data_IF_537448402723
#
_entry.id   IF_537448402723
#
_cell.length_a   1.000
_cell.length_b   1.000
_cell.length_c   1.000
_cell.angle_alpha   90.00
_cell.angle_beta   90.00
_cell.angle_gamma   90.00
#
_symmetry.space_group_name_H-M   'P 1'
#
loop_
_entity.id
_entity.type
_entity.pdbx_description
1 polymer ?
#
# COMPACT_ATOMS: atom_id res chain seq x y z
N UNK A 1 3.58 21.16 -10.00
CA UNK A 1 2.31 21.70 -8.46
C UNK A 1 1.75 20.08 -7.74
N UNK A 2 2.28 19.93 -6.61
CA UNK A 2 1.83 18.54 -5.76
C UNK A 2 0.35 18.85 -5.91
N UNK A 3 -0.01 20.08 -5.61
CA UNK A 3 -1.22 19.55 -4.99
C UNK A 3 -2.35 20.28 -5.70
N UNK A 4 -2.88 20.00 -6.35
CA UNK A 4 -3.00 20.84 -8.42
C UNK A 4 -4.61 21.51 -8.06
N UNK A 5 -5.48 21.00 -7.29
CA UNK A 5 -6.67 21.09 -6.77
C UNK A 5 -6.51 22.24 -6.21
N UNK A 6 -5.68 22.74 -5.32
CA UNK A 6 -6.02 23.05 -3.71
C UNK A 6 -4.89 25.05 -4.73
N UNK A 7 -4.55 24.97 -6.01
CA UNK A 7 -3.98 26.38 -6.41
C UNK A 7 -5.07 26.93 -6.57
N UNK A 8 -4.92 28.41 -5.86
CA UNK A 8 -5.76 29.70 -5.83
C UNK A 8 -6.67 29.88 -6.73
N UNK A 9 -6.38 30.11 -7.87
CA UNK A 9 -7.10 29.63 -10.01
C UNK A 9 -8.28 28.74 -9.71
N UNK A 10 -8.03 27.37 -9.13
CA UNK A 10 -8.22 25.82 -8.94
C UNK A 10 -9.67 26.28 -8.02
N UNK A 11 -9.37 26.69 -6.61
CA UNK A 11 -10.36 26.92 -5.42
C UNK A 11 -11.23 28.39 -6.30
N UNK A 12 -10.83 29.04 -6.28
CA UNK A 12 -11.87 30.35 -7.24
C UNK A 12 -12.51 29.81 -8.25
N UNK A 13 -12.55 28.88 -8.80
CA UNK A 13 -13.23 28.84 -10.03
C UNK A 13 -14.88 27.91 -9.60
N UNK A 14 -14.20 26.69 -8.80
CA UNK A 14 -15.55 26.23 -8.32
C UNK A 14 -14.96 25.62 -6.48
N UNK A 15 -15.60 26.23 -5.25
CA UNK A 15 -15.12 25.45 -4.23
C UNK A 15 -16.27 24.54 -4.09
N UNK A 16 -15.89 23.37 -3.52
CA UNK A 16 -16.69 22.31 -3.15
C UNK A 16 -16.68 22.19 -1.52
N UNK A 17 -18.27 22.63 -1.42
CA UNK A 17 -18.22 22.22 0.41
C UNK A 17 -18.17 21.24 1.28
N UNK A 18 -17.97 20.20 0.67
CA UNK A 18 -17.55 18.99 1.55
C UNK A 18 -15.94 17.91 0.43
N UNK A 19 -15.57 18.85 0.28
CA UNK A 19 -13.91 18.41 -0.15
C UNK A 19 -13.31 17.33 0.53
N UNK A 20 -13.24 17.62 1.74
CA UNK A 20 -12.75 16.49 2.79
C UNK A 20 -14.05 16.16 4.19
N UNK A 21 -13.65 14.81 4.39
CA UNK A 21 -15.24 14.68 5.43
C UNK A 21 -14.25 13.67 6.08
N UNK A 22 -13.95 13.64 7.46
CA UNK A 22 -12.82 12.97 8.84
C UNK A 22 -13.69 13.20 9.41
N UNK A 23 -13.50 12.26 10.34
CA UNK A 23 -13.75 11.86 12.02
C UNK A 23 -14.93 12.97 12.32
N UNK A 24 -15.84 13.17 11.78
CA UNK A 24 -17.04 14.23 11.67
C UNK A 24 -16.75 15.74 11.44
N UNK A 25 -15.80 15.85 10.73
CA UNK A 25 -15.33 17.25 10.37
C UNK A 25 -15.83 17.06 8.86
N UNK A 26 -16.04 18.25 8.41
CA UNK A 26 -16.49 18.72 7.16
C UNK A 26 -15.80 20.52 6.66
N UNK A 27 -14.58 19.85 5.03
CA UNK A 27 -14.08 20.82 5.06
C UNK A 27 -14.51 20.87 3.65
N UNK A 28 -14.70 22.22 3.55
CA UNK A 28 -15.07 22.41 1.80
C UNK A 28 -13.60 22.44 1.80
N UNK A 29 -13.26 23.29 0.01
CA UNK A 29 -11.45 23.27 -0.36
C UNK A 29 -11.00 24.65 -0.07
N UNK A 30 -12.01 25.78 0.65
CA UNK A 30 -11.34 27.17 0.72
C UNK A 30 -10.84 26.68 1.90
N UNK A 31 -11.81 26.01 3.12
CA UNK A 31 -11.44 25.88 4.39
C UNK A 31 -10.37 25.10 4.54
N UNK A 32 -10.46 24.28 3.78
CA UNK A 32 -8.93 23.14 3.64
C UNK A 32 -7.69 23.83 3.35
N UNK A 33 -7.50 25.00 2.35
CA UNK A 33 -6.55 26.07 2.06
C UNK A 33 -6.39 26.85 3.39
N UNK A 34 -7.27 27.65 3.48
CA UNK A 34 -7.20 28.64 4.21
C UNK A 34 -6.59 28.05 5.27
N UNK A 35 -7.01 26.89 6.41
CA UNK A 35 -6.76 26.39 7.45
C UNK A 35 -4.98 25.61 7.32
N UNK A 36 -5.00 25.22 5.98
CA UNK A 36 -3.60 24.44 6.10
C UNK A 36 -2.24 25.52 5.45
N UNK A 37 -3.17 26.91 5.18
CA UNK A 37 -2.22 27.71 4.99
C UNK A 37 -1.99 28.63 6.23
N UNK A 38 -2.27 28.60 7.37
CA UNK A 38 -2.21 28.90 8.39
C UNK A 38 -1.12 28.37 9.20
N UNK A 39 -1.26 26.75 9.13
CA UNK A 39 -0.35 26.14 9.47
C UNK A 39 1.01 25.89 9.08
N UNK A 40 0.89 26.31 7.62
CA UNK A 40 2.09 26.17 6.64
C UNK A 40 2.92 27.95 7.60
N UNK A 41 2.16 28.70 7.90
CA UNK A 41 3.37 30.15 8.65
C UNK A 41 3.72 29.69 9.81
N UNK A 42 2.96 28.84 10.31
CA UNK A 42 4.08 27.99 11.84
C UNK A 42 4.50 27.12 11.89
N UNK A 43 4.90 26.26 10.78
CA UNK A 43 5.99 25.48 10.49
C UNK A 43 6.81 25.99 9.37
N UNK A 44 6.30 27.08 8.82
CA UNK A 44 8.08 27.75 8.00
C UNK A 44 9.16 28.00 8.73
N UNK A 45 10.46 27.42 7.90
CA UNK A 45 11.74 27.39 8.07
C UNK A 45 12.29 26.30 8.64
N UNK A 46 10.95 25.52 9.03
CA UNK A 46 11.61 24.46 9.53
C UNK A 46 11.72 23.03 8.91
N UNK A 47 13.19 22.38 9.46
CA UNK A 47 14.02 21.19 7.97
C UNK A 47 12.94 19.82 7.85
N UNK A 48 12.31 19.66 9.22
CA UNK A 48 11.36 18.60 8.98
C UNK A 48 10.23 18.32 10.23
N UNK A 49 9.38 17.93 10.36
CA UNK A 49 8.19 17.86 11.29
C UNK A 49 8.00 16.48 11.10
N UNK A 50 7.55 15.52 12.78
CA UNK A 50 6.63 14.98 13.33
C UNK A 50 5.31 15.10 12.57
N UNK A 51 4.35 14.43 11.88
CA UNK A 51 2.30 14.33 11.99
C UNK A 51 2.00 12.97 12.83
N UNK A 52 1.75 12.78 13.96
CA UNK A 52 0.80 11.80 14.73
C UNK A 52 -0.40 11.73 13.29
N UNK A 53 -0.21 10.65 13.16
CA UNK A 53 -0.83 10.12 11.50
C UNK A 53 -2.17 9.49 12.28
N UNK A 54 -2.71 10.10 12.89
CA UNK A 54 -4.83 10.13 13.45
C UNK A 54 -5.18 9.98 11.94
N UNK A 55 -6.61 9.67 12.05
CA UNK A 55 -7.73 9.39 11.01
C UNK A 55 -8.36 10.94 11.22
N UNK A 56 -7.75 12.04 11.08
CA UNK A 56 -8.64 13.37 11.96
C UNK A 56 -7.94 14.13 10.78
N UNK A 57 -9.20 15.78 10.92
CA UNK A 57 -8.72 16.66 10.58
C UNK A 57 -7.53 17.71 10.63
N UNK A 58 -7.54 17.24 12.07
CA UNK A 58 -5.45 18.00 12.42
C UNK A 58 -4.51 17.82 11.46
N UNK A 59 -4.72 15.88 10.74
CA UNK A 59 -3.62 15.49 10.32
C UNK A 59 -3.62 16.11 9.14
N UNK A 60 -4.98 16.29 8.51
CA UNK A 60 -5.20 16.67 7.12
C UNK A 60 -4.54 18.01 6.69
N UNK A 61 -5.03 19.05 8.14
CA UNK A 61 -4.43 20.13 7.73
C UNK A 61 -2.72 20.33 7.92
N UNK A 62 -2.23 19.48 8.74
CA UNK A 62 -1.30 19.17 9.29
C UNK A 62 -0.62 19.06 7.81
N UNK A 63 -0.63 17.93 7.78
CA UNK A 63 0.13 17.21 5.91
C UNK A 63 0.10 18.35 5.08
N UNK A 64 -1.21 18.65 4.83
CA UNK A 64 -1.40 19.71 3.78
C UNK A 64 -0.49 21.12 3.84
N UNK A 65 -0.32 21.49 4.93
CA UNK A 65 0.34 22.59 5.64
C UNK A 65 1.73 22.66 4.95
N UNK A 66 2.31 21.52 5.84
CA UNK A 66 3.89 21.04 4.95
C UNK A 66 4.05 21.56 3.48
N UNK A 67 3.02 20.76 3.24
CA UNK A 67 3.30 20.48 1.39
C UNK A 67 3.24 22.15 1.22
N UNK A 68 2.61 22.78 1.80
CA UNK A 68 2.11 24.16 0.85
C UNK A 68 3.32 24.97 1.56
N UNK A 69 4.00 24.60 2.52
CA UNK A 69 5.13 25.55 3.64
C UNK A 69 6.47 24.83 2.69
N UNK A 70 7.04 23.43 1.44
CA UNK A 70 7.64 23.13 1.53
C UNK A 70 8.47 22.67 2.17
N UNK A 71 7.95 22.23 3.82
CA UNK A 71 8.58 21.45 4.99
C UNK A 71 8.08 19.89 4.60
N UNK A 72 9.21 19.20 4.72
CA UNK A 72 9.40 17.76 4.71
C UNK A 72 8.33 17.16 6.06
N UNK A 73 7.63 16.05 6.01
CA UNK A 73 6.89 15.59 7.34
C UNK A 73 7.41 14.05 7.43
N UNK A 74 7.36 13.46 8.30
CA UNK A 74 6.86 12.29 8.66
C UNK A 74 5.96 11.70 9.43
N UNK A 75 5.03 10.84 9.09
CA UNK A 75 4.01 10.56 9.63
C UNK A 75 4.49 9.27 10.46
N UNK A 76 3.98 9.59 11.58
CA UNK A 76 4.12 8.43 12.53
C UNK A 76 2.87 7.64 13.14
N UNK A 77 3.13 6.30 13.22
CA UNK A 77 1.63 5.84 13.31
C UNK A 77 1.28 5.96 14.71
N UNK A 78 -0.47 6.53 15.51
CA UNK A 78 -0.44 6.53 16.59
C UNK A 78 -0.07 5.13 17.70
N UNK A 79 0.04 3.80 17.34
CA UNK A 79 0.26 2.43 17.69
C UNK A 79 1.24 2.38 17.72
N UNK A 80 2.72 3.13 17.50
CA UNK A 80 4.07 2.46 17.35
C UNK A 80 4.84 2.39 18.79
N UNK A 81 5.12 1.67 19.04
CA UNK A 81 6.05 0.98 20.18
C UNK A 81 7.40 2.50 20.70
N UNK A 82 7.84 2.46 21.63
CA UNK A 82 7.94 3.69 22.02
C UNK A 82 9.40 4.09 21.86
N UNK A 83 9.97 2.72 21.25
CA UNK A 83 11.68 2.31 20.78
C UNK A 83 11.28 2.78 19.14
N UNK A 84 10.45 2.38 18.86
CA UNK A 84 10.20 2.48 17.10
C UNK A 84 10.01 4.32 16.85
N UNK A 85 9.15 4.61 17.82
CA UNK A 85 8.75 6.22 17.53
C UNK A 85 10.33 7.23 18.19
N UNK A 86 11.06 6.65 19.10
CA UNK A 86 12.33 7.18 19.50
C UNK A 86 13.01 7.11 17.79
N UNK A 87 13.44 6.09 17.61
CA UNK A 87 14.01 5.92 16.55
C UNK A 87 13.29 6.68 15.43
N UNK A 88 12.00 6.45 14.72
CA UNK A 88 12.00 7.49 13.71
C UNK A 88 12.21 9.04 13.78
N UNK A 89 11.69 8.87 15.20
CA UNK A 89 12.28 10.72 15.26
C UNK A 89 13.61 11.39 15.64
N UNK A 90 14.30 10.59 15.94
CA UNK A 90 15.95 10.51 15.73
C UNK A 90 16.75 10.69 14.69
N UNK A 91 16.35 9.34 14.12
CA UNK A 91 17.27 9.20 12.38
C UNK A 91 16.65 10.15 11.76
N UNK A 92 14.86 10.52 11.66
CA UNK A 92 14.80 11.94 10.52
C UNK A 92 15.05 13.04 11.06
N UNK A 93 15.36 13.27 12.12
CA UNK A 93 15.83 14.62 12.81
C UNK A 93 14.89 15.89 12.99
N UNK A 94 13.57 15.44 12.95
CA UNK A 94 12.21 16.16 13.21
C UNK A 94 12.71 17.12 14.09
N UNK A 95 12.18 18.33 13.88
CA UNK A 95 12.60 19.63 15.16
C UNK A 95 11.12 19.86 15.83
N UNK A 96 9.95 19.21 15.75
CA UNK A 96 8.78 19.43 16.41
C UNK A 96 7.86 17.99 15.93
N UNK A 97 6.19 18.21 16.98
CA UNK A 97 5.22 17.91 16.81
C UNK A 97 4.74 18.37 16.42
N UNK A 98 4.11 18.22 14.85
CA UNK A 98 2.59 18.74 14.04
C UNK A 98 1.30 18.19 14.63
N UNK A 99 -0.01 18.91 14.55
CA UNK A 99 -1.66 18.44 14.41
C UNK A 99 -1.81 17.69 15.86
N UNK A 100 -2.13 16.49 16.18
CA UNK A 100 -2.47 15.96 16.82
C UNK A 100 -1.38 15.84 17.98
N UNK A 101 -1.63 15.86 19.63
CA UNK A 101 -0.70 15.43 20.52
C UNK A 101 -0.35 13.98 20.67
N UNK A 102 0.75 13.50 20.51
CA UNK A 102 0.93 12.46 21.41
C UNK A 102 1.18 12.09 22.33
N UNK A 103 1.22 10.68 23.26
CA UNK A 103 1.38 10.37 24.57
C UNK A 103 2.44 11.12 25.03
N UNK A 104 3.43 10.71 24.07
CA UNK A 104 4.70 11.37 24.63
C UNK A 104 5.34 12.24 23.69
N UNK A 105 6.21 13.26 23.80
CA UNK A 105 6.62 14.45 23.17
C UNK A 105 8.14 14.10 22.56
N UNK A 106 8.90 13.11 23.27
CA UNK A 106 10.02 12.92 23.44
C UNK A 106 10.77 13.97 23.19
N UNK A 107 10.64 15.08 24.25
CA UNK A 107 11.67 16.29 23.99
C UNK A 107 11.30 17.34 23.42
N UNK A 108 10.05 17.37 22.10
CA UNK A 108 10.06 17.53 20.69
C UNK A 108 9.54 18.83 21.35
N UNK A 109 9.29 20.00 20.90
CA UNK A 109 8.20 21.19 20.80
C UNK A 109 7.11 20.62 19.85
N UNK A 110 5.85 20.84 20.56
CA UNK A 110 4.12 20.58 19.93
C UNK A 110 4.06 21.76 18.95
N UNK A 111 3.73 21.74 17.59
CA UNK A 111 2.88 22.71 17.25
C UNK A 111 1.40 22.16 16.92
N UNK A 112 0.12 22.94 17.57
CA UNK A 112 -1.13 22.17 17.59
C UNK A 112 -1.44 23.09 16.00
N UNK A 113 -2.24 22.11 15.43
CA UNK A 113 -3.44 22.91 14.35
C UNK A 113 -4.55 23.16 15.04
N UNK A 114 -5.00 24.35 14.42
CA UNK A 114 -5.98 25.26 14.71
C UNK A 114 -6.97 24.82 13.71
N UNK A 115 -7.99 24.33 13.58
CA UNK A 115 -9.00 24.15 12.53
C UNK A 115 -9.75 24.95 11.99
N UNK A 116 -10.23 25.84 12.88
CA UNK A 116 -10.48 27.25 12.36
C UNK A 116 -9.87 28.71 12.13
N UNK A 117 -8.72 28.38 11.77
CA UNK A 117 -7.50 29.41 11.95
C UNK A 117 -7.25 29.47 10.06
N UNK A 118 -7.22 30.37 9.57
CA UNK A 118 -7.14 31.09 8.47
C UNK A 118 -6.25 31.78 8.13
N UNK A 119 -5.57 31.63 6.94
CA UNK A 119 -4.46 32.64 6.11
C UNK A 119 -4.79 32.62 4.90
N UNK A 120 -4.39 33.35 3.96
CA UNK A 120 -4.64 33.70 2.87
C UNK A 120 -3.11 34.14 2.03
N UNK A 121 -1.91 33.56 2.91
CA UNK A 121 -0.60 33.92 2.74
C UNK A 121 -0.49 33.12 1.16
N UNK A 122 0.59 33.93 0.57
CA UNK A 122 0.84 32.93 -0.92
C UNK A 122 2.27 32.70 -0.50
N UNK A 123 2.25 31.02 -1.27
CA UNK A 123 3.63 30.45 -0.83
C UNK A 123 4.70 30.17 -2.51
N UNK A 124 5.60 30.52 -2.47
CA UNK A 124 5.50 29.76 -4.07
C UNK A 124 5.62 28.07 -4.28
N UNK A 125 5.20 27.44 -4.92
CA UNK A 125 5.36 26.53 -5.21
C UNK A 125 6.94 25.92 -4.90
N UNK A 126 6.84 24.71 -3.95
CA UNK A 126 8.26 24.46 -3.73
C UNK A 126 8.51 23.64 -4.97
N UNK A 127 10.15 23.31 -4.94
CA UNK A 127 10.28 22.51 -5.84
C UNK A 127 9.93 21.51 -6.26
N UNK A 128 9.63 20.50 -7.33
CA UNK A 128 9.27 19.05 -8.10
C UNK A 128 10.35 18.05 -7.11
N UNK A 129 11.57 18.55 -6.79
CA UNK A 129 12.68 17.66 -6.24
C UNK A 129 13.05 17.89 -4.93
N UNK A 130 12.20 18.75 -4.57
CA UNK A 130 12.35 19.05 -2.66
C UNK A 130 11.32 17.60 -2.27
N UNK A 131 12.16 17.20 -0.69
CA UNK A 131 11.56 16.36 -0.39
C UNK A 131 10.30 16.69 0.05
N UNK A 132 8.83 15.60 -0.28
CA UNK A 132 7.33 15.78 0.62
C UNK A 132 7.33 15.18 1.97
N UNK A 133 7.91 14.46 2.10
CA UNK A 133 7.76 13.10 3.25
C UNK A 133 8.55 12.17 3.51
N UNK A 134 8.85 11.64 4.78
CA UNK A 134 10.02 10.31 4.84
C UNK A 134 8.96 9.52 5.44
N UNK A 135 8.47 8.15 4.58
CA UNK A 135 7.99 7.25 5.17
C UNK A 135 8.76 5.42 6.00
N UNK A 136 8.51 5.48 7.04
CA UNK A 136 9.34 4.77 7.64
C UNK A 136 8.90 3.55 7.41
N UNK A 137 9.76 2.38 6.69
CA UNK A 137 9.39 1.04 6.60
C UNK A 137 9.63 0.11 7.40
N UNK A 138 9.14 -1.31 7.95
CA UNK A 138 9.97 -2.14 8.87
C UNK A 138 10.90 -3.23 7.78
N UNK A 139 12.05 -3.26 7.41
CA UNK A 139 12.86 -3.38 7.00
C UNK A 139 13.01 -4.91 7.63
N UNK A 140 13.38 -6.35 6.88
CA UNK A 140 13.13 -7.59 6.75
C UNK A 140 14.41 -7.37 7.58
N UNK A 141 15.08 -6.80 8.10
CA UNK A 141 16.30 -7.33 9.05
C UNK A 141 16.68 -6.07 9.85
N UNK A 142 16.06 -5.59 11.23
CA UNK A 142 16.98 -4.57 12.39
C UNK A 142 15.54 -3.31 11.86
N UNK A 143 16.13 -2.11 12.20
CA UNK A 143 15.38 -0.83 12.74
C UNK A 143 14.29 -0.33 11.26
N UNK A 144 13.58 0.52 11.36
CA UNK A 144 13.06 1.05 10.18
C UNK A 144 13.52 1.87 9.40
N UNK A 145 13.48 1.79 7.97
CA UNK A 145 14.39 2.85 7.17
C UNK A 145 13.65 3.89 6.36
N UNK A 146 13.95 4.77 6.78
CA UNK A 146 13.35 6.02 5.86
C UNK A 146 13.19 5.93 4.81
N UNK A 147 12.32 6.23 3.91
CA UNK A 147 12.26 5.97 2.82
C UNK A 147 11.63 7.51 2.22
N UNK A 148 12.72 8.05 1.62
CA UNK A 148 12.78 9.74 0.97
C UNK A 148 11.74 10.07 -0.35
N UNK A 149 10.76 10.41 -0.22
CA UNK A 149 9.59 10.76 -1.22
C UNK A 149 9.98 12.27 -1.89
N UNK A 150 10.14 12.61 -2.79
CA UNK A 150 10.57 13.63 -3.47
C UNK A 150 8.73 14.50 -3.71
N UNK A 151 8.59 15.18 -4.26
CA UNK A 151 7.23 16.01 -4.31
C UNK A 151 6.99 15.68 -5.90
N UNK A 152 7.89 15.32 -7.29
CA UNK A 152 7.94 14.65 -8.36
C UNK A 152 7.55 13.55 -8.11
N UNK A 153 8.25 12.80 -7.40
CA UNK A 153 7.59 11.06 -7.91
C UNK A 153 6.47 10.72 -7.64
N UNK A 154 5.85 11.58 -5.81
CA UNK A 154 4.63 11.67 -5.81
C UNK A 154 3.51 11.62 -6.80
N UNK A 155 3.57 12.85 -7.37
CA UNK A 155 2.97 14.00 -8.40
C UNK A 155 2.83 12.44 -9.81
N UNK A 156 3.82 11.99 -9.93
CA UNK A 156 4.09 11.28 -11.57
C UNK A 156 3.36 9.86 -11.14
N UNK A 157 3.18 9.40 -9.83
CA UNK A 157 2.56 8.41 -9.37
C UNK A 157 0.97 8.66 -9.14
N UNK A 158 0.40 9.43 -8.72
CA UNK A 158 -1.12 9.85 -9.23
C UNK A 158 -1.22 10.29 -10.28
N UNK A 159 -0.64 10.69 -10.90
CA UNK A 159 -0.69 11.34 -12.16
C UNK A 159 -1.59 10.35 -12.98
N UNK A 160 -0.39 9.07 -13.10
CA UNK A 160 -0.10 7.67 -13.59
C UNK A 160 -1.49 7.41 -13.47
N UNK A 161 -1.85 6.99 -11.79
CA UNK A 161 -3.06 6.23 -11.54
C UNK A 161 -3.89 6.98 -11.88
N UNK A 162 -3.92 7.92 -12.10
CA UNK A 162 -5.66 9.14 -12.48
C UNK A 162 -5.82 8.53 -13.79
N UNK A 163 -4.78 8.33 -14.69
CA UNK A 163 -4.57 7.84 -16.17
C UNK A 163 -5.66 6.29 -16.13
N UNK A 164 -4.59 5.46 -15.62
CA UNK A 164 -5.09 4.25 -15.41
C UNK A 164 -6.29 3.84 -14.29
N UNK A 165 -7.05 4.84 -13.90
CA UNK A 165 -8.16 4.50 -13.09
C UNK A 165 -9.30 5.37 -13.57
N UNK A 166 -9.17 6.20 -14.62
CA UNK A 166 -9.81 6.91 -14.94
C UNK A 166 -10.52 7.84 -13.99
N UNK A 167 -9.80 8.06 -13.06
CA UNK A 167 -10.28 9.24 -11.29
C UNK A 167 -9.93 10.77 -12.00
N UNK A 168 -10.92 11.05 -11.52
CA UNK A 168 -11.50 12.67 -12.58
C UNK A 168 -12.10 13.18 -10.99
N UNK A 169 -12.14 14.92 -11.00
CA UNK A 169 -12.72 15.20 -10.01
C UNK A 169 -14.27 15.38 -9.41
N UNK A 170 -15.75 14.11 -10.22
CA UNK A 170 -16.50 14.11 -10.09
C UNK A 170 -16.18 12.36 -9.35
N UNK A 171 -15.23 12.07 -8.92
CA UNK A 171 -15.85 10.69 -8.05
C UNK A 171 -15.38 11.47 -6.55
N UNK A 172 -15.91 10.61 -5.76
CA UNK A 172 -16.02 10.30 -4.38
C UNK A 172 -15.08 9.37 -3.65
N UNK A 173 -13.91 9.47 -3.35
CA UNK A 173 -12.89 8.48 -2.72
C UNK A 173 -13.73 8.21 -1.65
N UNK A 174 -13.78 7.00 -1.35
CA UNK A 174 -14.32 6.55 0.54
C UNK A 174 -12.67 5.45 0.50
N UNK A 175 -12.12 5.52 1.91
CA UNK A 175 -11.32 4.99 2.66
C UNK A 175 -11.32 4.60 3.80
N UNK A 176 -11.12 3.64 4.87
CA UNK A 176 -11.17 3.88 6.45
C UNK A 176 -9.43 3.15 6.63
N UNK A 177 -8.36 3.34 5.93
CA UNK A 177 -6.85 3.26 5.48
C UNK A 177 -6.26 4.53 6.56
N UNK A 178 -5.01 3.91 7.34
CA UNK A 178 -4.07 4.60 8.15
C UNK A 178 -3.50 5.90 7.34
N UNK A 179 -3.22 6.73 7.91
CA UNK A 179 -2.95 7.93 7.31
C UNK A 179 -1.30 8.47 6.91
N UNK A 180 -0.35 7.03 7.79
CA UNK A 180 0.54 6.77 7.67
C UNK A 180 1.55 5.93 6.84
N UNK A 181 0.44 5.39 5.85
CA UNK A 181 0.85 4.49 4.79
C UNK A 181 0.53 5.07 3.27
N UNK A 182 1.74 4.80 2.50
CA UNK A 182 1.18 5.01 0.72
C UNK A 182 -0.35 4.95 0.66
N UNK A 183 -0.70 3.89 0.72
CA UNK A 183 -2.21 3.73 0.54
C UNK A 183 -3.00 4.78 0.83
N UNK A 184 -3.55 5.04 2.19
CA UNK A 184 -4.34 5.76 3.01
C UNK A 184 -4.05 7.35 2.51
N UNK A 185 -2.51 7.48 3.07
CA UNK A 185 -1.95 8.76 2.97
C UNK A 185 -1.37 9.45 1.30
N UNK A 186 -0.29 8.69 0.23
CA UNK A 186 -0.35 8.89 -0.82
C UNK A 186 -1.80 9.35 -1.58
N UNK A 187 -2.24 7.83 -1.76
CA UNK A 187 -2.97 7.11 -2.89
C UNK A 187 -4.64 8.19 -2.33
N UNK A 188 -4.57 7.64 -1.06
CA UNK A 188 -5.93 8.07 -0.53
C UNK A 188 -6.08 9.90 -0.11
N UNK A 189 -5.54 10.68 0.44
CA UNK A 189 -5.49 11.63 0.95
C UNK A 189 -4.53 12.72 -0.29
N UNK A 190 -3.72 12.92 -0.49
CA UNK A 190 -2.65 13.76 -1.54
C UNK A 190 -3.38 13.20 -3.00
N UNK A 191 -4.05 12.16 -3.32
CA UNK A 191 -4.30 11.91 -4.51
C UNK A 191 -6.09 12.71 -4.71
N UNK A 192 -6.76 12.34 -4.01
CA UNK A 192 -7.64 13.49 -3.65
C UNK A 192 -7.37 14.96 -3.87
N UNK A 193 -6.23 15.51 -3.53
CA UNK A 193 -5.84 16.87 -3.43
C UNK A 193 -5.51 16.90 -4.34
N UNK A 194 -4.51 16.15 -5.48
CA UNK A 194 -4.44 16.18 -6.88
C UNK A 194 -4.96 16.48 -7.49
N UNK A 195 -6.08 14.94 -7.99
CA UNK A 195 -7.13 15.42 -8.76
C UNK A 195 -8.61 16.25 -8.63
N UNK A 196 -8.94 16.52 -7.52
CA UNK A 196 -9.77 17.64 -6.43
C UNK A 196 -10.99 17.40 -6.45
N UNK A 197 -11.09 15.69 -6.03
CA UNK A 197 -11.96 14.79 -5.83
C UNK A 197 -12.57 15.18 -4.62
N UNK A 198 -13.68 14.54 -3.72
CA UNK A 198 -14.40 14.76 -2.73
C UNK A 198 -13.17 13.17 -2.40
N UNK A 199 -12.85 13.13 -0.90
CA UNK A 199 -11.91 12.96 0.34
C UNK A 199 -13.06 12.11 1.00
N UNK A 200 -13.61 11.18 1.65
CA UNK A 200 -14.17 11.10 2.41
C UNK A 200 -13.16 9.38 3.45
N UNK A 201 -12.83 9.81 4.63
CA UNK A 201 -12.66 8.66 5.68
C UNK A 201 -13.27 8.58 6.48
N UNK A 202 -13.72 7.12 6.67
CA UNK A 202 -14.37 6.62 7.69
C UNK A 202 -13.82 6.14 8.84
N UNK A 203 -13.25 7.02 9.17
CA UNK A 203 -12.40 6.31 10.70
C UNK A 203 -11.73 4.76 10.60
N UNK A 204 -12.16 4.11 10.58
CA UNK A 204 -12.07 2.34 10.38
C UNK A 204 -13.22 1.78 9.01
N UNK A 205 -12.06 1.26 8.47
CA UNK A 205 -12.35 0.41 6.86
C UNK A 205 -13.93 -0.90 7.40
N UNK A 206 -14.50 -0.57 8.23
CA UNK A 206 -15.60 -1.50 8.10
C UNK A 206 -16.71 -1.32 7.16
N UNK A 207 -17.47 -3.10 7.00
CA UNK A 207 -18.16 -3.13 5.91
C UNK A 207 -19.49 -2.01 5.78
N UNK A 208 -20.16 -1.67 6.97
CA UNK A 208 -21.02 -0.93 7.58
C UNK A 208 -20.66 1.04 6.62
N UNK A 209 -19.43 1.07 7.47
CA UNK A 209 -18.86 2.32 7.24
C UNK A 209 -18.67 2.90 5.47
N UNK A 210 -18.03 1.75 4.64
CA UNK A 210 -18.32 2.03 3.24
C UNK A 210 -19.61 1.72 2.77
N UNK A 211 -20.62 0.76 2.78
CA UNK A 211 -21.92 0.92 2.60
C UNK A 211 -22.48 2.20 2.65
N UNK A 212 -22.14 3.10 3.81
CA UNK A 212 -23.17 3.95 3.92
C UNK A 212 -22.44 5.24 3.40
N UNK A 213 -20.90 4.90 2.97
CA UNK A 213 -20.63 5.96 2.51
C UNK A 213 -20.74 7.12 1.25
N UNK A 214 -21.53 6.65 0.26
CA UNK A 214 -21.93 6.95 -0.96
C UNK A 214 -20.78 7.34 -2.12
N UNK A 215 -19.97 6.41 -1.41
CA UNK A 215 -18.76 6.34 -2.90
C UNK A 215 -18.46 6.24 -4.55
N UNK A 216 -17.95 6.25 -5.20
CA UNK A 216 -17.69 6.23 -6.17
C UNK A 216 -16.53 5.49 -6.54
N UNK A 217 -15.24 5.83 -5.86
CA UNK A 217 -13.79 5.31 -5.47
C UNK A 217 -13.96 4.75 -4.08
N UNK A 218 -13.63 3.13 -4.09
CA UNK A 218 -13.31 2.85 -2.60
C UNK A 218 -11.90 1.95 -2.67
N UNK A 219 -10.87 2.20 -1.01
CA UNK A 219 -10.27 1.85 -1.59
C UNK A 219 -9.67 0.97 -0.21
N UNK A 220 -9.25 -0.20 -0.36
CA UNK A 220 -8.99 -1.65 0.75
C UNK A 220 -8.39 -2.11 0.57
N UNK A 221 -7.71 -2.66 1.23
CA UNK A 221 -6.85 -4.00 1.97
C UNK A 221 -7.50 -5.61 1.66
N UNK A 222 -6.92 -6.81 1.61
CA UNK A 222 -7.98 -7.91 1.07
C UNK A 222 -8.66 -8.09 2.53
N UNK A 223 -8.20 -7.81 3.97
CA UNK A 223 -8.98 -7.80 4.86
C UNK A 223 -10.41 -7.30 5.00
N UNK A 224 -10.04 -5.80 4.42
CA UNK A 224 -11.26 -5.31 4.63
C UNK A 224 -12.43 -5.54 3.52
N UNK A 225 -11.41 -6.23 2.16
CA UNK A 225 -12.49 -6.58 0.88
C UNK A 225 -13.24 -7.99 1.70
N UNK A 226 -12.65 -8.84 2.16
CA UNK A 226 -13.00 -9.95 2.77
C UNK A 226 -14.30 -9.89 3.83
N UNK A 227 -14.16 -8.78 4.60
CA UNK A 227 -15.21 -8.35 5.70
C UNK A 227 -16.66 -7.94 5.11
N UNK A 228 -16.03 -6.74 3.80
CA UNK A 228 -17.40 -6.65 2.89
C UNK A 228 -17.80 -7.85 2.06
N UNK A 229 -16.92 -8.44 1.79
CA UNK A 229 -18.32 -9.90 0.86
C UNK A 229 -18.70 -10.74 2.20
N UNK A 230 -18.21 -11.19 3.70
CA UNK A 230 -18.52 -11.43 4.65
C UNK A 230 -20.00 -11.12 5.20
N UNK A 231 -20.61 -9.53 4.61
CA UNK A 231 -21.78 -8.87 4.90
C UNK A 231 -22.14 -8.24 3.38
N UNK A 232 -22.96 -9.55 3.01
CA UNK A 232 -23.61 -9.56 1.56
C UNK A 232 -24.37 -8.13 1.63
N UNK A 233 -24.75 -7.32 2.69
CA UNK A 233 -25.90 -6.32 2.17
C UNK A 233 -24.79 -5.14 2.47
N UNK A 234 -24.19 -5.03 2.81
CA UNK A 234 -22.78 -4.01 2.52
C UNK A 234 -22.12 -3.88 1.51
N UNK A 235 -21.75 -5.22 0.86
CA UNK A 235 -21.17 -5.61 0.08
C UNK A 235 -22.35 -5.17 -1.41
N UNK A 236 -23.89 -5.16 -1.32
CA UNK A 236 -24.56 -4.70 -2.62
C UNK A 236 -24.70 -3.43 -2.74
N UNK A 237 -24.67 -2.63 -1.31
CA UNK A 237 -24.47 -1.01 -1.07
C UNK A 237 -23.52 -0.69 -2.01
N UNK A 238 -22.47 -1.28 -2.45
CA UNK A 238 -21.33 -0.78 -3.05
C UNK A 238 -21.36 -1.16 -4.38
N UNK A 239 -22.88 -1.75 -5.44
CA UNK A 239 -23.01 -1.63 -6.62
C UNK A 239 -22.94 -0.06 -7.14
N UNK A 240 -23.28 0.82 -6.56
CA UNK A 240 -23.36 2.15 -7.32
C UNK A 240 -22.04 2.22 -7.52
N UNK A 241 -20.78 2.15 -6.90
CA UNK A 241 -19.33 2.18 -7.29
C UNK A 241 -19.18 2.50 -8.46
N UNK A 242 -18.00 2.79 -9.06
CA UNK A 242 -17.46 2.97 -10.01
C UNK A 242 -15.70 1.93 -10.07
N UNK A 243 -15.57 2.08 -9.31
CA UNK A 243 -13.99 1.26 -9.02
C UNK A 243 -14.40 1.05 -7.39
N UNK A 244 -13.52 -0.32 -6.97
CA UNK A 244 -13.13 -1.20 -5.89
C UNK A 244 -11.75 -1.86 -5.92
N UNK A 245 -10.73 -0.79 -5.41
CA UNK A 245 -9.27 -0.85 -5.45
C UNK A 245 -8.67 -1.64 -4.29
N UNK A 246 -8.09 -2.99 -4.42
CA UNK A 246 -7.50 -3.61 -3.66
C UNK A 246 -6.38 -3.61 -3.96
N UNK A 247 -4.99 -3.68 -3.06
CA UNK A 247 -3.36 -3.66 -2.61
C UNK A 247 -3.05 -3.70 -1.20
N UNK A 248 -1.87 -3.67 -1.43
CA UNK A 248 -0.83 -3.70 -0.05
C UNK A 248 -0.46 -5.54 0.65
N UNK A 249 -1.21 -6.51 0.06
CA UNK A 249 -0.58 -7.45 -0.03
C UNK A 249 -2.11 -8.61 -1.63
N UNK A 250 -1.74 -9.18 -1.58
CA UNK A 250 -2.42 -10.46 -2.82
C UNK A 250 -3.90 -10.60 -2.31
N UNK A 251 -4.80 -9.99 -3.11
CA UNK A 251 -6.30 -10.37 -2.93
C UNK A 251 -6.43 -11.55 -3.10
N UNK A 252 -7.02 -12.78 -2.23
CA UNK A 252 -7.45 -14.10 -2.35
C UNK A 252 -8.59 -14.39 -3.76
N UNK A 253 -8.63 -14.95 -4.17
CA UNK A 253 -9.63 -15.52 -5.56
C UNK A 253 -10.66 -15.27 -5.04
N UNK A 254 -11.04 -15.94 -3.94
CA UNK A 254 -12.63 -16.15 -3.45
C UNK A 254 -13.56 -14.51 -3.29
N UNK A 255 -12.28 -14.01 -2.60
CA UNK A 255 -12.77 -12.48 -1.70
C UNK A 255 -12.96 -11.73 -3.49
N UNK A 256 -11.92 -12.00 -4.48
CA UNK A 256 -12.05 -11.19 -5.52
C UNK A 256 -13.35 -11.61 -6.38
N UNK A 257 -13.39 -12.79 -6.60
CA UNK A 257 -15.20 -13.41 -7.18
C UNK A 257 -16.36 -13.12 -6.42
N UNK A 258 -15.81 -13.34 -5.20
CA UNK A 258 -17.27 -12.42 -4.18
C UNK A 258 -17.55 -11.15 -4.19
N UNK A 259 -17.05 -10.39 -4.22
CA UNK A 259 -16.99 -8.55 -5.27
C UNK A 259 -17.16 -8.90 -6.31
N UNK A 260 -16.58 -9.10 -7.74
CA UNK A 260 -17.28 -9.19 -8.62
C UNK A 260 -18.49 -10.04 -8.71
N UNK A 261 -19.35 -10.98 -7.88
CA UNK A 261 -20.59 -11.46 -7.55
C UNK A 261 -21.74 -10.66 -6.75
N UNK A 262 -21.27 -10.27 -6.09
CA UNK A 262 -22.26 -9.24 -5.04
C UNK A 262 -22.20 -7.76 -5.42
N UNK A 263 -21.55 -7.33 -6.00
CA UNK A 263 -21.07 -5.69 -6.01
C UNK A 263 -21.48 -5.73 -8.00
N UNK A 264 -20.83 -6.44 -8.97
CA UNK A 264 -20.82 -6.27 -10.26
C UNK A 264 -19.82 -6.03 -10.91
N UNK A 265 -18.65 -5.55 -9.76
CA UNK A 265 -17.54 -4.60 -10.16
C UNK A 265 -16.51 -6.20 -9.76
N UNK A 266 -15.23 -6.10 -10.91
CA UNK A 266 -14.29 -7.09 -10.35
C UNK A 266 -13.40 -5.94 -10.11
N UNK A 267 -12.41 -6.11 -8.74
CA UNK A 267 -12.17 -5.10 -8.09
C UNK A 267 -10.82 -4.66 -9.01
N UNK A 268 -10.03 -3.47 -9.08
CA UNK A 268 -8.84 -2.93 -9.23
C UNK A 268 -7.53 -3.72 -8.53
N UNK A 269 -6.65 -4.63 -8.81
CA UNK A 269 -5.53 -4.99 -8.14
C UNK A 269 -4.61 -4.18 -8.44
N UNK A 270 -3.43 -3.53 -7.90
CA UNK A 270 -2.50 -2.78 -8.03
C UNK A 270 -1.34 -3.35 -6.95
N UNK A 271 0.17 -2.95 -7.77
CA UNK A 271 1.02 -3.79 -6.44
C UNK A 271 2.15 -2.31 -6.80
N UNK A 272 2.89 -1.90 -5.37
CA UNK A 272 3.85 -1.07 -5.48
C UNK A 272 4.21 -1.40 -4.06
N UNK A 273 5.80 -0.81 -3.43
CA UNK A 273 6.26 -0.70 -2.38
C UNK A 273 6.24 1.44 -1.66
N UNK A 274 6.77 1.22 -0.98
CA UNK A 274 7.42 2.90 -0.16
C UNK A 274 8.25 3.31 -1.00
N UNK A 275 8.89 2.80 -1.53
CA UNK A 275 10.40 2.66 -2.27
C UNK A 275 9.53 3.38 -3.78
N UNK A 276 8.49 2.58 -4.26
CA UNK A 276 8.26 2.65 -5.64
C UNK A 276 6.98 3.07 -5.80
N UNK A 277 6.39 3.25 -4.86
CA UNK A 277 5.09 4.19 -4.90
C UNK A 277 4.17 2.57 -6.10
N UNK A 278 3.46 3.24 -7.05
CA UNK A 278 2.36 2.28 -7.32
C UNK A 278 3.06 1.87 -8.79
N UNK A 279 3.76 1.17 -9.10
CA UNK A 279 4.56 0.75 -10.05
C UNK A 279 3.41 -0.06 -11.41
N UNK A 280 2.80 -1.26 -11.02
CA UNK A 280 1.56 -1.46 -12.12
C UNK A 280 0.31 -1.87 -11.15
N UNK A 281 -0.57 -1.52 -12.24
CA UNK A 281 -1.87 -1.72 -11.76
C UNK A 281 -2.73 -2.18 -12.75
N UNK A 282 -3.90 -2.92 -12.60
CA UNK A 282 -5.07 -3.10 -13.62
C UNK A 282 -5.48 -2.08 -14.41
N UNK A 283 -6.47 -1.68 -15.35
CA UNK A 283 -7.06 -0.54 -15.58
C UNK A 283 -8.66 -0.54 -15.48
N UNK A 284 -9.05 0.94 -15.46
CA UNK A 284 -10.45 1.17 -15.44
C UNK A 284 -11.19 0.57 -16.44
N UNK A 285 -10.51 0.94 -17.71
CA UNK A 285 -11.12 0.12 -18.92
C UNK A 285 -10.48 -1.51 -19.97
N UNK A 286 -9.75 -2.01 -18.62
CA UNK A 286 -8.70 -3.13 -18.92
C UNK A 286 -9.07 -4.38 -18.72
N UNK A 287 -8.50 -5.59 -19.14
CA UNK A 287 -8.47 -6.42 -18.22
C UNK A 287 -8.16 -6.75 -16.86
N UNK A 288 -9.18 -7.67 -15.83
CA UNK A 288 -8.66 -7.77 -14.11
C UNK A 288 -9.16 -9.41 -14.30
N UNK A 289 -7.75 -9.67 -14.14
CA UNK A 289 -7.88 -11.36 -13.44
C UNK A 289 -7.40 -11.45 -12.04
N UNK A 290 -7.85 -12.36 -10.92
CA UNK A 290 -7.37 -12.75 -10.01
C UNK A 290 -6.31 -12.76 -9.79
N UNK A 291 -6.16 -12.77 -8.66
CA UNK A 291 -4.16 -12.46 -8.30
C UNK A 291 -3.05 -11.79 -9.26
N UNK A 292 -3.79 -11.14 -10.29
CA UNK A 292 -2.98 -10.79 -11.43
C UNK A 292 -2.90 -8.61 -11.52
N UNK A 293 -1.93 -8.16 -11.17
CA UNK A 293 -1.64 -6.76 -10.48
C UNK A 293 -1.68 -6.06 -11.88
N UNK A 294 -1.77 -6.42 -12.60
CA UNK A 294 -2.13 -5.47 -14.34
C UNK A 294 -0.67 -5.69 -14.90
N UNK A 295 -0.91 -4.13 -15.33
CA UNK A 295 0.14 -3.61 -16.45
C UNK A 295 0.88 -2.50 -15.54
N UNK A 296 2.39 -2.36 -15.90
CA UNK A 296 3.01 -0.78 -16.39
C UNK A 296 2.38 -0.09 -16.00
N UNK A 297 2.50 1.03 -14.96
CA UNK A 297 1.71 2.23 -15.33
C UNK A 297 2.49 3.28 -16.06
N UNK A 298 2.04 4.45 -16.52
CA UNK A 298 2.44 5.61 -17.58
C UNK A 298 4.06 5.74 -16.91
N UNK A 299 5.07 5.69 -17.87
CA UNK A 299 6.72 6.06 -17.28
C UNK A 299 6.92 5.35 -16.51
N UNK A 300 6.46 3.74 -16.30
CA UNK A 300 7.12 2.42 -15.33
C UNK A 300 7.56 1.56 -16.66
N UNK A 301 9.06 1.26 -16.59
CA UNK A 301 9.62 0.18 -17.09
C UNK A 301 9.31 -1.14 -15.92
N UNK A 302 9.24 -2.24 -16.69
CA UNK A 302 9.90 -3.78 -15.89
C UNK A 302 10.51 -4.43 -16.36
N UNK A 303 11.42 -5.37 -16.14
CA UNK A 303 11.91 -6.49 -16.26
C UNK A 303 12.07 -7.50 -15.00
N UNK A 304 12.13 -8.96 -15.51
CA UNK A 304 12.14 -9.94 -14.72
C UNK A 304 13.45 -10.69 -14.82
N UNK A 305 14.47 -11.14 -13.82
CA UNK A 305 15.58 -11.43 -14.12
C UNK A 305 15.41 -13.17 -13.74
N UNK A 306 16.65 -13.62 -14.14
CA UNK A 306 16.98 -14.49 -13.88
C UNK A 306 18.24 -15.28 -12.93
N UNK A 307 18.53 -15.65 -11.92
CA UNK A 307 19.99 -15.58 -11.03
C UNK A 307 21.03 -15.60 -11.50
N UNK A 308 21.19 -15.21 -12.98
CA UNK A 308 22.42 -15.56 -14.17
C UNK A 308 22.63 -13.22 -14.40
N UNK A 309 21.10 -12.81 -14.18
CA UNK A 309 21.24 -11.81 -14.44
C UNK A 309 20.33 -11.84 -16.18
N UNK A 310 20.10 -12.80 -16.53
CA UNK A 310 19.54 -12.68 -17.71
C UNK A 310 18.19 -12.36 -18.03
N UNK A 311 17.43 -11.67 -19.00
CA UNK A 311 15.49 -11.91 -18.84
C UNK A 311 15.25 -12.93 -19.23
N UNK A 312 14.10 -13.37 -18.23
CA UNK A 312 13.16 -14.53 -18.49
C UNK A 312 11.87 -14.21 -19.24
N UNK A 313 11.72 -15.69 -20.28
CA UNK A 313 10.23 -15.18 -20.90
C UNK A 313 9.06 -14.86 -20.08
N UNK A 314 8.06 -14.50 -21.26
CA UNK A 314 6.99 -13.91 -20.86
C UNK A 314 5.79 -14.83 -21.15
N UNK A 315 6.17 -15.75 -20.31
CA UNK A 315 5.18 -16.88 -20.24
C UNK A 315 3.98 -17.20 -19.97
N UNK A 316 4.02 -16.27 -18.63
CA UNK A 316 3.28 -16.39 -17.69
C UNK A 316 3.26 -17.64 -16.34
N UNK A 317 4.43 -18.15 -16.58
CA UNK A 317 4.85 -19.17 -15.66
C UNK A 317 6.38 -19.24 -15.14
N UNK A 318 7.33 -18.85 -16.32
CA UNK A 318 8.67 -18.23 -15.69
C UNK A 318 8.90 -17.39 -14.71
N UNK A 319 9.22 -17.70 -13.43
CA UNK A 319 9.30 -17.04 -12.33
C UNK A 319 10.69 -16.33 -12.62
N UNK A 320 10.97 -15.09 -12.39
CA UNK A 320 12.14 -14.00 -12.57
C UNK A 320 11.89 -12.99 -11.07
N UNK A 321 13.17 -12.24 -10.70
CA UNK A 321 13.11 -11.05 -10.11
C UNK A 321 12.60 -9.87 -11.13
N UNK A 322 12.15 -9.24 -10.29
CA UNK A 322 11.20 -8.04 -10.69
C UNK A 322 11.53 -6.93 -9.88
N UNK A 323 12.39 -6.14 -11.30
CA UNK A 323 13.15 -5.26 -11.42
C UNK A 323 12.67 -4.00 -11.79
N UNK A 324 11.85 -2.58 -11.41
CA UNK A 324 11.50 -1.52 -11.68
C UNK A 324 12.37 -0.50 -11.86
N UNK A 325 11.68 0.37 -13.20
CA UNK A 325 12.11 1.97 -13.41
C UNK A 325 11.08 3.12 -13.94
N UNK A 326 11.09 3.99 -12.92
CA UNK A 326 10.16 5.01 -13.15
C UNK A 326 10.20 5.95 -12.65
N UNK A 327 9.17 7.23 -13.02
CA UNK A 327 9.25 8.41 -12.31
C UNK A 327 8.78 8.91 -10.89
N UNK A 328 8.13 7.67 -10.44
CA UNK A 328 7.70 7.63 -9.16
C UNK A 328 8.93 7.00 -8.02
N UNK A 329 9.86 6.68 -8.43
CA UNK A 329 10.90 5.94 -7.60
C UNK A 329 11.20 6.89 -6.35
N UNK A 330 11.63 6.62 -4.90
CA UNK A 330 11.96 6.94 -3.67
C UNK A 330 13.75 7.85 -4.44
N UNK A 331 13.85 8.64 -3.81
CA UNK A 331 15.16 9.14 -3.40
C UNK A 331 16.53 8.89 -3.00
N UNK A 332 16.09 7.87 -2.51
CA UNK A 332 16.45 7.24 -1.17
C UNK A 332 16.72 6.67 0.00
N UNK A 333 17.09 5.91 0.56
CA UNK A 333 17.36 6.03 2.33
C UNK A 333 17.71 6.64 3.17
N UNK A 334 16.82 7.20 3.67
CA UNK A 334 17.26 8.57 5.00
C UNK A 334 18.72 7.72 5.68
N UNK A 335 19.88 8.95 5.42
CA UNK A 335 20.64 8.31 6.59
C UNK A 335 21.65 7.15 6.03
N UNK A 336 21.48 6.08 4.70
CA UNK A 336 21.69 5.14 4.33
C UNK A 336 21.98 5.21 3.09
N UNK A 337 23.47 5.68 2.81
CA UNK A 337 23.96 5.67 1.25
C UNK A 337 24.20 4.69 0.36
N UNK A 338 24.38 3.22 1.54
CA UNK A 338 24.72 1.94 0.98
C UNK A 338 24.17 1.25 1.01
N UNK A 339 22.65 1.39 1.50
CA UNK A 339 21.70 0.39 1.22
C UNK A 339 21.12 1.41 0.02
N UNK A 340 20.64 2.26 -0.45
CA UNK A 340 20.16 3.03 -1.59
C UNK A 340 20.68 2.53 -3.02
N UNK A 341 22.11 2.60 -2.87
CA UNK A 341 23.03 2.34 -3.70
C UNK A 341 22.87 0.59 -4.49
N UNK A 342 22.56 -0.23 -3.10
CA UNK A 342 22.31 -1.73 -3.38
C UNK A 342 20.74 -2.20 -3.81
N UNK A 343 19.97 -0.96 -3.72
CA UNK A 343 18.72 -0.85 -4.17
C UNK A 343 18.54 -0.44 -5.94
N UNK A 344 19.64 0.07 -5.55
CA UNK A 344 19.68 0.15 -7.35
C UNK A 344 20.80 -0.50 -8.45
N UNK A 345 20.46 -0.86 -9.65
CA UNK A 345 21.48 -0.93 -10.06
C UNK A 345 22.15 0.01 -11.15
N UNK A 346 23.74 -0.29 -11.38
CA UNK A 346 24.16 1.14 -12.57
C UNK A 346 23.35 1.79 -13.71
N UNK A 347 22.29 1.22 -13.91
CA UNK A 347 21.30 1.90 -15.05
C UNK A 347 20.26 2.45 -14.73
N UNK A 348 19.63 2.29 -13.02
CA UNK A 348 18.72 3.22 -12.27
C UNK A 348 17.79 1.90 -11.98
N UNK A 349 17.45 0.73 -12.29
CA UNK A 349 16.69 -0.32 -11.82
C UNK A 349 16.69 -0.95 -10.26
N UNK A 350 15.65 -0.28 -9.89
CA UNK A 350 15.03 -0.86 -8.74
C UNK A 350 15.01 -2.41 -8.40
N UNK A 351 15.66 -2.64 -7.46
CA UNK A 351 15.40 -4.15 -6.80
C UNK A 351 14.24 -4.59 -6.27
N UNK A 352 13.52 -4.62 -6.64
CA UNK A 352 12.14 -5.05 -5.84
C UNK A 352 12.31 -5.98 -4.47
N UNK A 353 13.04 -6.88 -4.65
CA UNK A 353 12.70 -7.58 -3.88
C UNK A 353 11.86 -8.84 -3.78
N UNK A 354 10.75 -8.65 -4.54
CA UNK A 354 10.20 -9.38 -5.13
C UNK A 354 9.66 -10.44 -6.53
N UNK A 355 9.67 -11.41 -6.72
CA UNK A 355 9.24 -12.25 -7.82
C UNK A 355 8.32 -12.27 -8.20
N UNK A 356 8.23 -12.31 -9.70
CA UNK A 356 7.04 -12.36 -10.63
C UNK A 356 6.87 -13.26 -11.84
N UNK A 357 5.67 -13.17 -12.43
CA UNK A 357 5.77 -13.68 -13.61
C UNK A 357 4.90 -12.81 -14.54
N UNK A 358 5.03 -12.49 -15.85
CA UNK A 358 4.51 -11.48 -16.84
C UNK A 358 4.37 -12.71 -17.88
N UNK A 359 3.15 -12.54 -18.82
CA UNK A 359 2.50 -13.00 -19.65
C UNK A 359 2.57 -12.45 -20.91
N UNK A 360 2.02 -13.05 -22.10
CA UNK A 360 2.25 -12.47 -22.92
C UNK A 360 1.63 -11.30 -23.65
N UNK A 361 0.96 -10.60 -23.11
CA UNK A 361 -0.02 -10.00 -22.86
C UNK A 361 0.45 -8.29 -21.94
N UNK A 362 1.89 -8.72 -21.16
CA UNK A 362 2.73 -7.69 -20.46
C UNK A 362 1.89 -7.92 -18.94
N UNK A 363 0.61 -8.74 -18.93
CA UNK A 363 0.19 -8.60 -17.15
C UNK A 363 0.89 -9.11 -16.35
N UNK A 364 1.16 -8.85 -14.99
CA UNK A 364 2.15 -9.43 -13.93
C UNK A 364 1.18 -10.10 -12.96
N UNK A 365 1.98 -10.96 -12.34
CA UNK A 365 1.10 -11.51 -11.10
C UNK A 365 2.35 -11.38 -10.00
N UNK A 366 2.46 -10.94 -9.02
CA UNK A 366 3.65 -11.03 -8.08
C UNK A 366 3.45 -12.74 -7.62
N UNK A 367 4.24 -13.49 -7.36
CA UNK A 367 4.43 -14.60 -6.77
C UNK A 367 5.08 -14.58 -5.59
N UNK A 368 5.43 -13.64 -4.96
CA UNK A 368 5.74 -13.16 -3.55
C UNK A 368 7.64 -12.82 -3.18
N UNK A 369 7.57 -12.66 -2.12
CA UNK A 369 9.25 -12.15 -1.57
C UNK A 369 10.18 -13.38 -1.81
N UNK A 370 11.14 -12.67 -2.74
CA UNK A 370 12.20 -13.80 -2.96
C UNK A 370 12.80 -14.77 -1.89
N UNK A 371 13.54 -13.90 -0.42
CA UNK A 371 14.20 -14.43 0.32
C UNK A 371 12.76 -15.02 1.06
N UNK A 372 11.52 -15.00 1.04
CA UNK A 372 10.56 -15.58 2.32
C UNK A 372 9.82 -16.58 1.10
N UNK A 373 9.27 -16.21 0.67
CA UNK A 373 7.60 -16.78 -0.52
C UNK A 373 8.56 -17.48 -2.03
N UNK A 374 9.35 -16.80 -2.03
CA UNK A 374 10.42 -18.46 -3.32
C UNK A 374 10.75 -19.40 -2.71
N UNK A 375 10.51 -20.51 -2.96
CA UNK A 375 10.94 -22.19 -3.00
C UNK A 375 11.77 -22.77 -3.91
N UNK A 376 12.72 -23.20 -3.37
CA UNK A 376 13.71 -23.79 -4.75
C UNK A 376 13.59 -25.11 -4.32
N UNK A 377 12.67 -25.66 -4.77
CA UNK A 377 12.60 -27.37 -4.55
C UNK A 377 12.79 -28.11 -5.84
N UNK A 378 13.27 -29.01 -5.57
CA UNK A 378 14.15 -29.75 -7.08
C UNK A 378 13.78 -29.60 -8.20
N UNK A 379 14.93 -28.23 -7.95
CA UNK A 379 15.34 -27.41 -9.23
C UNK A 379 14.56 -26.77 -9.82
N UNK A 380 13.23 -26.68 -9.09
CA UNK A 380 12.18 -25.59 -9.48
C UNK A 380 12.10 -24.33 -8.50
N UNK A 381 11.68 -23.09 -9.23
CA UNK A 381 11.53 -21.66 -8.64
C UNK A 381 9.78 -21.75 -8.28
N UNK A 382 9.74 -21.77 -7.06
CA UNK A 382 7.90 -22.05 -6.57
C UNK A 382 7.34 -20.77 -5.99
N UNK A 383 6.53 -20.04 -6.42
CA UNK A 383 5.78 -19.26 -5.03
C UNK A 383 5.12 -20.01 -4.34
N UNK A 384 5.42 -19.19 -3.06
CA UNK A 384 4.30 -20.03 -1.83
C UNK A 384 2.88 -19.32 -1.87
N UNK A 385 2.84 -17.90 -2.79
CA UNK A 385 1.21 -17.17 -2.79
C UNK A 385 0.38 -18.21 -3.75
N UNK A 386 0.97 -19.04 -5.26
CA UNK A 386 0.02 -19.81 -5.47
C UNK A 386 -0.35 -21.04 -4.68
N UNK A 387 0.23 -21.31 -3.61
CA UNK A 387 0.20 -22.55 -3.23
C UNK A 387 -1.12 -22.37 -2.20
N UNK A 388 -0.74 -20.84 -1.66
CA UNK A 388 -1.39 -20.38 -0.75
C UNK A 388 -2.96 -20.16 -1.25
N UNK A 389 -2.78 -19.65 -2.52
CA UNK A 389 -4.19 -19.46 -2.94
C UNK A 389 -5.17 -20.57 -3.70
N UNK A 390 -4.29 -21.71 -3.56
CA UNK A 390 -4.82 -22.85 -3.88
C UNK A 390 -5.34 -23.52 -2.93
N UNK A 391 -5.21 -23.20 -1.53
CA UNK A 391 -5.38 -23.86 -0.10
C UNK A 391 -6.54 -23.12 0.02
N UNK A 392 -6.53 -21.76 0.26
CA UNK A 392 -7.79 -20.78 0.21
C UNK A 392 -8.91 -21.00 -0.28
N UNK A 393 -8.30 -21.79 -1.33
CA UNK A 393 -10.15 -22.51 -2.53
C UNK A 393 -10.91 -23.58 -1.55
N UNK A 394 -10.00 -24.31 -0.81
CA UNK A 394 -10.76 -25.68 -0.11
C UNK A 394 -12.00 -24.38 1.54
N UNK A 395 -12.92 -25.35 0.89
CA UNK A 395 -13.56 -24.63 1.85
C UNK A 395 -13.35 -24.55 3.27
N UNK A 396 -12.49 -25.64 3.84
CA UNK A 396 -12.34 -25.75 5.50
C UNK A 396 -11.47 -24.91 5.84
N UNK A 397 -10.60 -24.34 4.89
CA UNK A 397 -9.99 -23.64 4.59
C UNK A 397 -9.78 -21.86 5.33
N UNK A 398 -9.39 -21.54 6.78
CA UNK A 398 -9.21 -19.86 6.95
C UNK A 398 -8.16 -19.34 6.81
N UNK A 399 -7.11 -20.05 7.06
CA UNK A 399 -5.90 -19.31 6.66
C UNK A 399 -4.92 -19.83 5.98
N UNK A 400 -3.69 -19.85 5.09
CA UNK A 400 -2.78 -20.45 4.59
C UNK A 400 -1.49 -19.45 5.00
N UNK A 401 -0.57 -19.98 5.04
CA UNK A 401 0.90 -19.78 5.17
C UNK A 401 1.77 -21.04 4.39
N UNK A 402 2.72 -20.57 3.54
CA UNK A 402 3.33 -21.41 2.97
C UNK A 402 4.74 -20.81 3.16
N UNK A 403 5.79 -22.36 2.89
CA UNK A 403 7.16 -22.14 3.19
C UNK A 403 7.88 -22.89 2.44
N UNK A 404 9.12 -22.84 2.71
CA UNK A 404 10.31 -23.97 2.10
C UNK A 404 11.31 -24.03 3.14
N UNK A 405 11.10 -25.27 3.90
CA UNK A 405 12.13 -25.45 4.58
C UNK A 405 13.03 -26.40 4.16
N UNK A 406 14.24 -26.64 4.58
CA UNK A 406 15.37 -27.10 4.24
C UNK A 406 15.15 -28.69 4.12
N UNK A 407 15.67 -29.25 3.21
CA UNK A 407 15.26 -30.44 2.17
C UNK A 407 16.73 -31.34 2.09
N UNK A 408 17.16 -32.13 2.09
CA UNK A 408 18.64 -32.79 1.73
C UNK A 408 17.94 -33.46 0.34
N UNK A 409 17.04 -33.81 -0.26
CA UNK A 409 16.77 -34.07 -1.80
C UNK A 409 16.63 -33.31 -2.86
N UNK A 410 15.48 -32.01 -1.92
CA UNK A 410 14.94 -31.12 -2.77
C UNK A 410 15.66 -29.79 -2.79
N UNK A 411 16.72 -29.61 -1.82
CA UNK A 411 17.17 -28.19 -1.41
C UNK A 411 16.23 -27.88 0.05
N UNK A 412 14.79 -27.19 -0.74
CA UNK A 412 13.83 -26.89 0.17
C UNK A 412 12.56 -28.05 0.21
N UNK A 413 11.77 -28.34 0.76
CA UNK A 413 10.66 -28.76 1.21
C UNK A 413 9.53 -27.95 1.26
N UNK A 414 8.22 -27.91 0.65
CA UNK A 414 7.03 -27.27 0.22
C UNK A 414 6.15 -27.72 1.72
N UNK A 415 5.66 -26.50 2.92
CA UNK A 415 5.63 -26.75 3.77
C UNK A 415 4.27 -26.03 4.40
N UNK A 416 3.27 -26.27 4.67
CA UNK A 416 1.47 -25.48 4.30
C UNK A 416 1.51 -25.60 6.29
N UNK A 417 1.60 -24.36 6.43
CA UNK A 417 0.69 -24.12 7.92
C UNK A 417 -1.00 -23.30 7.69
N UNK A 418 -1.80 -24.47 8.29
CA UNK A 418 -2.96 -23.75 7.95
C UNK A 418 -4.16 -23.90 9.22
N UNK A 419 -4.75 -22.44 8.76
CA UNK A 419 -5.47 -22.43 9.97
C UNK A 419 -6.74 -22.82 9.46
N UNK A 420 -7.84 -23.51 9.86
CA UNK A 420 -9.17 -23.92 9.42
C UNK A 420 -10.16 -24.59 10.27
N UNK A 421 -11.46 -25.45 9.46
CA UNK A 421 -12.54 -25.75 10.85
C UNK A 421 -11.92 -27.42 11.44
N UNK A 422 -12.42 -27.57 12.56
CA UNK A 422 -11.79 -28.97 12.96
C UNK A 422 -12.00 -29.72 12.23
N UNK A 423 -11.33 -30.98 12.18
CA UNK A 423 -11.20 -32.39 11.45
C UNK A 423 -10.75 -32.28 10.15
N UNK A 424 -9.99 -31.01 9.55
CA UNK A 424 -9.29 -30.69 8.27
C UNK A 424 -7.96 -31.76 8.35
N UNK A 425 -7.85 -32.34 6.78
CA UNK A 425 -7.16 -33.46 7.33
C UNK A 425 -6.09 -32.99 6.14
N UNK A 426 -4.84 -33.12 6.63
CA UNK A 426 -3.74 -33.11 5.73
C UNK A 426 -3.41 -33.86 4.15
N UNK A 427 -3.91 -34.69 4.24
CA UNK A 427 -3.74 -35.46 3.04
C UNK A 427 -4.97 -34.74 2.08
N UNK A 428 -6.11 -34.20 2.31
CA UNK A 428 -6.92 -33.98 1.86
C UNK A 428 -6.65 -32.31 0.97
N UNK A 429 -6.12 -31.50 1.72
CA UNK A 429 -5.56 -30.62 1.30
C UNK A 429 -4.06 -30.89 0.79
N UNK A 430 -3.81 -31.48 0.56
CA UNK A 430 -2.45 -32.03 -0.39
C UNK A 430 -3.35 -32.19 -1.27
N UNK A 431 -4.51 -33.48 -1.88
CA UNK A 431 -5.04 -33.62 -2.57
C UNK A 431 -5.58 -32.34 -3.42
N UNK A 432 -6.23 -31.24 -2.77
CA UNK A 432 -7.08 -30.43 -3.12
C UNK A 432 -5.92 -29.69 -3.83
N UNK A 433 -4.91 -29.26 -3.11
CA UNK A 433 -3.54 -28.50 -3.95
C UNK A 433 -3.25 -29.19 -5.65
N UNK A 434 -3.04 -30.57 -4.97
CA UNK A 434 -3.20 -31.33 -6.13
C UNK A 434 -3.85 -31.36 -7.56
N UNK A 435 -5.14 -31.05 -7.73
CA UNK A 435 -6.29 -30.67 -8.59
C UNK A 435 -6.42 -29.40 -9.41
N UNK A 436 -5.15 -28.25 -8.32
CA UNK A 436 -5.24 -26.71 -8.99
C UNK A 436 -4.13 -26.59 -9.18
N UNK A 437 -2.87 -27.43 -9.36
CA UNK A 437 -1.54 -27.17 -9.30
C UNK A 437 -0.61 -28.76 -9.97
N UNK A 438 0.40 -28.08 -10.73
CA UNK A 438 1.34 -29.00 -11.10
C UNK A 438 2.03 -29.81 -9.63
N UNK A 439 2.91 -30.76 -10.01
CA UNK A 439 3.12 -31.93 -9.20
C UNK A 439 4.22 -31.31 -8.18
N UNK A 440 5.01 -30.32 -8.65
CA UNK A 440 5.65 -30.40 -8.03
C UNK A 440 6.04 -29.18 -7.09
N UNK A 441 4.41 -28.14 -7.39
CA UNK A 441 4.11 -27.23 -6.74
C UNK A 441 3.30 -27.92 -5.38
N UNK A 442 3.16 -28.95 -4.84
CA UNK A 442 2.76 -30.36 -3.76
C UNK A 442 2.95 -29.72 -2.55
N UNK A 443 2.28 -29.69 -1.29
CA UNK A 443 3.11 -29.44 -0.41
C UNK A 443 3.29 -30.99 0.41
N UNK A 444 4.86 -30.63 0.92
CA UNK A 444 4.88 -32.34 1.25
C UNK A 444 4.64 -32.31 2.94
N UNK A 445 4.26 -31.37 3.35
CA UNK A 445 4.04 -31.16 4.44
C UNK A 445 2.94 -30.35 5.14
N UNK A 446 1.51 -30.69 5.94
CA UNK A 446 0.45 -29.80 6.03
C UNK A 446 0.90 -29.77 7.34
N UNK A 447 0.84 -28.65 8.59
CA UNK A 447 0.29 -28.44 9.58
C UNK A 447 -0.47 -27.51 9.96
N UNK A 448 -1.26 -28.26 10.67
CA UNK A 448 -2.55 -27.76 11.67
C UNK A 448 -2.22 -26.81 12.66
N UNK A 449 -2.68 -25.60 12.60
CA UNK A 449 -2.28 -24.23 13.42
C UNK A 449 -3.85 -23.37 14.20
N UNK A 450 -3.31 -23.10 15.33
CA UNK A 450 -4.51 -22.56 16.11
C UNK A 450 -4.54 -20.80 15.14
N UNK A 451 -3.33 -20.41 15.25
CA UNK A 451 -2.93 -18.81 14.49
C UNK A 451 -2.01 -18.70 13.60
N UNK A 452 -1.64 -18.36 12.75
CA UNK A 452 -0.26 -17.58 12.02
C UNK A 452 -0.12 -16.44 12.92
N UNK A 453 1.78 -16.53 13.17
CA UNK A 453 2.18 -15.44 13.85
C UNK A 453 2.06 -14.22 12.72
N UNK A 454 1.66 -12.79 13.20
CA UNK A 454 1.30 -11.81 12.75
C UNK A 454 2.01 -10.46 13.41
N UNK A 455 2.42 -9.75 11.91
CA UNK A 455 3.03 -8.38 12.79
C UNK A 455 1.82 -7.08 13.20
N UNK A 456 2.26 -6.02 13.66
CA UNK A 456 1.07 -5.04 14.03
C UNK A 456 0.32 -4.45 12.81
N UNK A 457 0.30 -5.16 11.48
CA UNK A 457 -0.29 -4.71 10.27
C UNK A 457 -1.15 -5.73 9.56
N UNK A 458 -1.27 -6.99 10.44
CA UNK A 458 -1.89 -8.14 10.34
C UNK A 458 -1.19 -8.76 9.30
N UNK A 459 -0.01 -8.52 8.67
CA UNK A 459 0.79 -9.55 8.15
C UNK A 459 1.34 -10.60 8.49
N UNK A 460 1.39 -11.81 7.86
CA UNK A 460 2.08 -13.25 8.48
C UNK A 460 3.71 -13.05 8.31
N UNK A 461 4.22 -13.29 9.27
CA UNK A 461 5.79 -13.57 10.01
C UNK A 461 6.26 -14.82 9.38
N UNK A 462 6.13 -15.07 8.16
CA UNK A 462 6.36 -16.64 7.72
C UNK A 462 7.98 -16.80 8.40
N UNK A 463 8.91 -16.03 8.41
CA UNK A 463 10.20 -15.96 9.34
C UNK A 463 10.35 -16.88 10.30
N UNK A 464 8.82 -16.43 11.49
CA UNK A 464 8.99 -17.05 12.74
C UNK A 464 8.48 -18.90 12.45
N UNK A 465 7.76 -19.17 11.25
CA UNK A 465 7.34 -20.10 10.99
C UNK A 465 8.45 -20.81 10.45
N UNK A 466 9.22 -20.48 9.99
CA UNK A 466 10.69 -20.77 9.28
C UNK A 466 11.64 -21.75 11.10
N UNK A 467 11.55 -20.83 11.79
CA UNK A 467 12.50 -20.79 13.02
C UNK A 467 11.49 -22.01 13.87
N UNK A 468 10.69 -22.06 13.62
CA UNK A 468 9.39 -23.41 14.85
C UNK A 468 9.79 -24.83 13.89
N UNK A 469 10.43 -25.06 13.30
CA UNK A 469 10.51 -26.46 12.07
C UNK A 469 11.94 -26.95 11.73
#
# INVERSE_FOLDING_TARGET
>A
VLLASLNPAAVTATDIADAVRIDGAVLSRSDLVGAATSVAERVGGANRVAILATPSAATVLAVTGCLIAGVPFVPVPADVGAAERRHMLTDSGVQAWLGPVPDELEGLPHIPVRLHARSWHRYPEPSPDATAMIIYTSGTTGLPKGVVLSRRAIAADLDALAQAWQWTADDVLVHGLPLFHVHGLVLGLLGSLRVGNRFVHTGKPTPAGYAHAGGTLYFGVPTVWSRVVADEAAARALRPARLLVSGSAPLPVPVFEGLARLTGHRPIERYGASESLITLSTRADGERRAGWVGLPLTGVQTRLLDDSGGEVPHDGETVGKLEVRGPMMFDGYLNRPEATAEAFDADGWYRTGDVAVIDGGGMHRIVGRESVDLIKSGGYRIGAGEIETALLGHPGVREAAVVGMPDQDLGQRIVAFIVGAEGLNADDLINHVAQELSMHKRPREVRLVDTLPRNAMGKVLKKQLLADG
#
